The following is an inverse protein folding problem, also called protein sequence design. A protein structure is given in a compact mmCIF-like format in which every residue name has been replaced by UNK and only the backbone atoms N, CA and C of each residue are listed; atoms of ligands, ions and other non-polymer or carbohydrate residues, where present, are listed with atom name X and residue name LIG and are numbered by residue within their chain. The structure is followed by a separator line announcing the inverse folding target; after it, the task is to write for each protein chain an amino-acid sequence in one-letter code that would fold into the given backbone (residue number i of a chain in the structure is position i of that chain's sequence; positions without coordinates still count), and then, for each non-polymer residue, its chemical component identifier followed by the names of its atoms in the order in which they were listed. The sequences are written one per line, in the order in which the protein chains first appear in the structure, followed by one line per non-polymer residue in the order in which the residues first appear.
data_IF_276231398606
#
_entry.id   IF_276231398606
#
_cell.length_a   1.000
_cell.length_b   1.000
_cell.length_c   1.000
_cell.angle_alpha   90.00
_cell.angle_beta   90.00
_cell.angle_gamma   90.00
#
_symmetry.space_group_name_H-M   'P 1'
#
loop_
_entity.id
_entity.type
_entity.pdbx_description
1 polymer ?
#
# COMPACT_ATOMS: atom_id res chain seq x y z
N UNK A 1 -3.29 -10.22 -24.55
CA UNK A 1 -3.31 -9.59 -23.15
C UNK A 1 -4.21 -9.56 -22.40
N UNK A 2 -3.97 -9.47 -20.82
CA UNK A 2 -5.16 -9.75 -19.83
C UNK A 2 -6.20 -9.16 -20.17
N UNK A 3 -6.62 -7.87 -20.98
CA UNK A 3 -7.58 -7.00 -21.08
C UNK A 3 -9.03 -7.69 -22.32
N UNK A 4 -8.05 -9.07 -22.57
CA UNK A 4 -8.44 -9.29 -23.67
C UNK A 4 -9.40 -10.98 -22.86
N UNK A 5 -8.67 -11.18 -22.26
CA UNK A 5 -8.74 -12.31 -21.22
C UNK A 5 -10.24 -11.69 -20.49
N UNK A 6 -10.49 -10.51 -20.11
CA UNK A 6 -11.47 -10.16 -19.25
C UNK A 6 -12.79 -9.54 -19.91
N UNK A 7 -12.60 -9.38 -21.19
CA UNK A 7 -14.12 -9.53 -22.17
C UNK A 7 -15.05 -10.05 -21.70
N UNK A 8 -15.02 -11.22 -20.87
CA UNK A 8 -16.27 -11.82 -20.04
C UNK A 8 -16.68 -11.43 -19.38
N UNK A 9 -15.98 -10.41 -18.59
CA UNK A 9 -16.60 -9.91 -17.23
C UNK A 9 -17.86 -8.63 -17.46
N UNK A 10 -18.94 -8.36 -16.91
CA UNK A 10 -20.27 -7.61 -17.07
C UNK A 10 -19.46 -6.26 -16.87
N UNK A 11 -19.69 -5.97 -18.08
CA UNK A 11 -19.92 -3.96 -18.00
C UNK A 11 -19.66 -3.36 -16.95
N UNK A 12 -21.07 -3.83 -15.84
CA UNK A 12 -20.78 -3.24 -14.84
C UNK A 12 -20.84 -4.28 -13.43
N UNK A 13 -19.74 -3.69 -12.28
CA UNK A 13 -19.69 -5.25 -11.32
C UNK A 13 -20.89 -4.78 -10.09
N UNK A 14 -20.75 -5.60 -9.71
CA UNK A 14 -21.72 -5.46 -8.23
C UNK A 14 -20.69 -4.38 -7.47
N UNK A 15 -21.29 -3.86 -6.50
CA UNK A 15 -20.51 -3.13 -5.86
C UNK A 15 -19.67 -3.96 -4.99
N UNK A 16 -17.97 -3.53 -4.92
CA UNK A 16 -17.36 -4.63 -4.52
C UNK A 16 -17.23 -4.15 -2.76
N UNK A 17 -17.38 -5.25 -1.90
CA UNK A 17 -18.49 -4.39 -0.14
C UNK A 17 -16.93 -5.51 0.45
N UNK A 18 -15.43 -5.46 0.91
CA UNK A 18 -14.43 -6.37 1.07
C UNK A 18 -14.91 -6.38 2.83
N UNK A 19 -15.19 -5.26 3.10
CA UNK A 19 -15.42 -5.00 4.70
C UNK A 19 -16.19 -3.56 5.03
N UNK A 20 -17.08 -3.57 6.14
CA UNK A 20 -17.62 -2.23 6.27
C UNK A 20 -17.07 -1.09 6.20
N UNK A 21 -17.07 0.22 5.59
CA UNK A 21 -16.32 1.38 6.14
C UNK A 21 -16.30 1.74 7.12
N UNK A 22 -15.41 2.85 7.69
CA UNK A 22 -15.43 3.26 8.99
C UNK A 22 -16.57 3.94 9.36
N UNK A 23 -17.39 4.52 8.30
CA UNK A 23 -18.49 5.49 9.08
C UNK A 23 -19.75 4.21 9.10
N UNK A 24 -19.75 2.98 9.13
CA UNK A 24 -20.46 2.23 9.55
C UNK A 24 -20.63 1.77 11.05
N UNK A 25 -20.52 2.40 11.71
CA UNK A 25 -19.92 2.41 12.81
C UNK A 25 -20.90 1.20 14.29
N UNK A 26 -21.48 0.75 13.23
CA UNK A 26 -22.57 -0.34 14.04
C UNK A 26 -21.88 -1.46 13.87
N UNK A 27 -20.96 -2.12 12.72
CA UNK A 27 -20.01 -2.81 12.79
C UNK A 27 -18.73 -2.43 13.66
N UNK A 28 -18.29 -1.54 13.49
CA UNK A 28 -16.84 -1.20 14.18
C UNK A 28 -17.09 -1.61 15.60
N UNK A 29 -18.31 -0.91 16.07
CA UNK A 29 -18.72 -0.79 17.73
C UNK A 29 -18.84 -2.23 18.35
N UNK A 30 -19.79 -2.89 17.39
CA UNK A 30 -19.75 -4.46 18.01
C UNK A 30 -18.80 -5.31 17.42
N UNK A 31 -17.45 -4.76 17.14
CA UNK A 31 -16.15 -6.23 17.48
C UNK A 31 -15.95 -6.48 19.13
N UNK A 32 -15.73 -7.51 19.45
CA UNK A 32 -15.33 -7.74 20.79
C UNK A 32 -14.19 -6.62 21.07
N UNK A 33 -14.26 -6.30 22.42
CA UNK A 33 -13.47 -5.54 23.14
C UNK A 33 -11.74 -6.20 22.89
N UNK A 34 -11.52 -7.09 23.62
CA UNK A 34 -10.67 -6.93 22.75
C UNK A 34 -9.81 -7.05 21.86
N UNK A 35 -10.71 -7.01 20.42
CA UNK A 35 -10.39 -6.68 19.42
C UNK A 35 -9.83 -5.37 18.86
N UNK A 36 -11.15 -4.62 19.57
CA UNK A 36 -11.05 -2.82 19.79
C UNK A 36 -9.19 -3.04 20.61
N UNK A 37 -9.25 -3.14 21.56
CA UNK A 37 -8.23 -3.07 22.15
C UNK A 37 -6.96 -3.56 21.96
N UNK A 38 -6.54 -4.49 20.91
CA UNK A 38 -5.80 -4.64 19.85
C UNK A 38 -5.51 -3.88 18.96
N UNK A 39 -6.42 -3.68 18.64
CA UNK A 39 -6.62 -2.50 17.42
C UNK A 39 -5.92 -1.15 17.69
N UNK A 40 -6.92 -0.67 19.06
CA UNK A 40 -6.01 1.22 19.81
C UNK A 40 -4.69 0.74 20.34
N UNK A 41 -4.30 -0.34 20.84
CA UNK A 41 -3.09 -1.02 20.66
C UNK A 41 -1.88 -0.86 19.91
N UNK A 42 -1.95 -1.44 18.98
CA UNK A 42 -1.21 -1.43 17.49
C UNK A 42 -1.27 0.33 17.18
N UNK A 43 -2.27 0.79 16.57
CA UNK A 43 -2.21 2.12 16.70
C UNK A 43 -1.94 3.37 17.23
N UNK A 44 -1.91 3.26 18.78
CA UNK A 44 -0.75 4.07 19.44
C UNK A 44 0.73 4.12 19.77
N UNK A 45 0.76 2.63 19.74
CA UNK A 45 2.60 2.19 19.22
C UNK A 45 2.86 2.68 17.92
N UNK A 46 2.09 2.57 17.01
CA UNK A 46 2.15 3.17 15.79
C UNK A 46 2.48 4.48 15.78
N UNK A 47 1.32 5.65 15.88
CA UNK A 47 1.71 7.02 16.53
C UNK A 47 3.02 7.05 17.38
N UNK A 48 3.88 6.37 17.98
CA UNK A 48 5.09 6.42 18.53
C UNK A 48 6.32 6.50 17.91
N UNK A 49 6.28 5.71 16.83
CA UNK A 49 7.06 5.23 16.08
C UNK A 49 7.01 5.96 14.54
N UNK A 50 8.07 6.31 14.15
CA UNK A 50 8.92 7.20 13.76
C UNK A 50 8.40 6.44 12.15
N UNK A 51 8.56 6.85 10.68
CA UNK A 51 8.23 6.56 9.56
C UNK A 51 9.94 6.10 9.48
N UNK A 52 10.03 4.59 8.76
CA UNK A 52 11.17 4.10 8.95
C UNK A 52 11.82 5.20 7.30
N UNK A 53 13.02 5.38 6.90
CA UNK A 53 13.79 6.19 6.08
C UNK A 53 13.85 4.78 4.99
N UNK A 54 13.99 5.19 3.73
CA UNK A 54 14.14 4.16 2.80
C UNK A 54 15.45 5.21 2.17
N UNK A 55 16.36 4.89 2.20
CA UNK A 55 17.79 5.57 1.66
C UNK A 55 18.21 4.69 0.33
N UNK A 56 18.26 5.14 -0.80
CA UNK A 56 19.22 4.94 -1.59
C UNK A 56 19.88 3.78 -1.23
N UNK A 57 21.09 3.47 -0.61
CA UNK A 57 21.89 3.33 0.41
C UNK A 57 21.44 1.46 0.78
N UNK A 58 20.52 1.75 1.49
CA UNK A 58 19.76 -0.19 0.89
C UNK A 58 19.24 -0.63 0.38
N UNK A 59 18.48 0.11 -0.87
CA UNK A 59 18.29 -0.18 -1.90
C UNK A 59 19.50 -1.22 -2.66
N UNK A 60 20.47 -0.43 -3.04
CA UNK A 60 21.80 -0.72 -3.33
C UNK A 60 22.28 -1.79 -2.79
N UNK A 61 22.06 -2.03 -1.06
CA UNK A 61 23.08 -3.10 -0.53
C UNK A 61 22.58 -4.35 -1.39
N UNK A 62 21.49 -4.56 -1.44
CA UNK A 62 21.14 -6.01 -2.40
C UNK A 62 21.68 -6.16 -3.57
N UNK A 63 22.03 -5.24 -4.24
CA UNK A 63 23.20 -5.55 -5.50
C UNK A 63 24.24 -5.42 -5.33
N UNK A 64 24.91 -4.88 -4.54
CA UNK A 64 26.43 -4.91 -3.68
C UNK A 64 26.84 -6.38 -3.26
N UNK A 65 26.08 -6.31 -2.53
CA UNK A 65 26.08 -7.80 -1.13
C UNK A 65 24.74 -8.88 -1.11
N UNK A 66 24.22 -8.84 -1.87
CA UNK A 66 23.01 -9.81 -1.54
C UNK A 66 22.16 -9.44 -0.53
N UNK A 67 22.28 -8.38 0.38
CA UNK A 67 21.41 -8.14 1.50
C UNK A 67 20.34 -7.31 1.62
N UNK A 68 19.14 -7.70 1.74
CA UNK A 68 17.67 -7.78 1.62
C UNK A 68 17.04 -6.98 2.64
N UNK A 69 17.71 -7.38 3.82
CA UNK A 69 16.88 -7.14 5.16
C UNK A 69 16.85 -6.27 5.52
N UNK A 70 17.61 -5.07 5.53
CA UNK A 70 17.66 -3.81 6.25
C UNK A 70 16.52 -3.15 5.21
N UNK A 71 16.79 -3.10 3.75
CA UNK A 71 15.45 -2.58 3.04
C UNK A 71 14.22 -2.51 3.35
N UNK A 72 14.04 -4.19 3.53
CA UNK A 72 12.78 -5.16 4.02
C UNK A 72 12.22 -4.80 5.22
N UNK A 73 12.52 -4.95 6.31
CA UNK A 73 12.53 -4.32 7.46
C UNK A 73 11.86 -2.93 7.36
N UNK A 74 12.34 -1.76 6.74
CA UNK A 74 12.11 -0.75 6.56
C UNK A 74 11.07 -0.65 6.05
N UNK A 75 11.03 -1.08 4.59
CA UNK A 75 9.57 -1.39 3.99
C UNK A 75 8.37 -1.55 4.21
N UNK A 76 8.37 -2.68 5.23
CA UNK A 76 7.23 -3.51 5.84
C UNK A 76 6.70 -2.53 6.98
N UNK A 77 7.91 -2.56 7.94
CA UNK A 77 7.26 -1.40 9.00
C UNK A 77 6.45 -0.02 8.51
N UNK A 78 6.44 0.26 7.00
CA UNK A 78 5.78 1.26 6.80
C UNK A 78 4.59 0.81 6.68
N UNK A 79 4.41 -0.47 5.84
CA UNK A 79 2.95 -1.05 5.57
C UNK A 79 2.06 -1.41 6.53
N UNK A 80 2.92 -1.88 7.63
CA UNK A 80 2.42 -2.56 8.96
C UNK A 80 1.52 -0.84 9.67
N UNK A 81 2.89 -0.22 10.03
CA UNK A 81 2.11 1.61 10.58
C UNK A 81 1.14 1.39 9.75
N UNK A 82 0.73 1.82 8.67
CA UNK A 82 -0.68 2.45 7.76
C UNK A 82 -1.68 1.54 8.14
N UNK A 83 -1.15 0.18 7.87
CA UNK A 83 -2.26 -1.16 8.63
C UNK A 83 -2.75 -0.60 10.26
N UNK A 84 -1.97 -0.44 11.10
CA UNK A 84 -2.44 -0.15 12.15
C UNK A 84 -3.01 0.70 12.63
N UNK A 85 -2.78 2.30 12.23
CA UNK A 85 -3.26 3.34 12.08
C UNK A 85 -4.58 3.68 11.71
N UNK A 86 -4.49 3.13 10.38
CA UNK A 86 -6.35 2.61 9.32
C UNK A 86 -7.18 1.60 10.68
N UNK A 87 -6.70 0.69 10.92
CA UNK A 87 -7.42 -0.34 11.93
C UNK A 87 -7.71 0.53 13.17
N UNK A 88 -6.86 0.90 13.55
CA UNK A 88 -7.46 2.22 14.79
C UNK A 88 -8.16 3.18 14.62
N UNK A 89 -7.88 3.76 13.54
CA UNK A 89 -9.16 4.71 13.02
C UNK A 89 -10.69 4.36 12.89
N UNK A 90 -10.17 3.14 12.06
CA UNK A 90 -11.53 2.44 12.19
C UNK A 90 -12.30 2.20 13.23
N UNK A 91 -11.88 2.05 14.20
CA UNK A 91 -12.61 1.65 15.91
C UNK A 91 -12.54 2.73 16.22
N UNK A 92 -12.01 3.39 16.71
CA UNK A 92 -12.10 4.43 17.21
C UNK A 92 -13.07 5.66 16.79
N UNK A 93 -12.78 5.86 15.13
CA UNK A 93 -12.97 6.88 14.31
C UNK A 93 -13.41 8.60 15.15
N UNK A 94 -12.56 9.01 15.38
CA UNK A 94 -12.10 9.97 15.90
C UNK A 94 -11.10 11.64 15.53
N UNK A 95 -10.52 10.76 14.43
CA UNK A 95 -9.54 11.52 13.20
C UNK A 95 -8.19 11.93 13.98
N UNK A 96 -8.24 11.05 15.07
CA UNK A 96 -6.83 10.94 16.05
C UNK A 96 -5.51 10.63 15.17
N UNK A 97 -6.37 9.72 14.40
CA UNK A 97 -4.95 8.58 13.88
C UNK A 97 -4.93 9.12 12.17
N UNK A 98 -5.72 10.15 11.71
CA UNK A 98 -6.12 10.88 10.17
C UNK A 98 -4.77 11.63 10.13
N UNK A 99 -3.99 12.16 10.52
CA UNK A 99 -2.72 13.29 10.32
C UNK A 99 -1.48 12.71 10.33
N UNK A 100 -1.43 10.91 10.78
CA UNK A 100 -0.30 9.88 10.71
C UNK A 100 -0.61 9.00 9.64
N UNK A 101 -1.84 8.76 9.20
CA UNK A 101 -2.41 7.61 8.14
C UNK A 101 -2.15 8.39 6.89
N UNK A 102 -2.23 10.26 6.95
CA UNK A 102 -1.91 11.47 5.72
C UNK A 102 -0.74 10.95 5.79
N UNK A 103 0.54 10.93 6.83
CA UNK A 103 2.18 11.19 6.77
C UNK A 103 2.78 9.78 5.85
N UNK A 104 1.45 8.68 6.69
CA UNK A 104 2.36 7.63 5.89
C UNK A 104 2.30 7.13 4.51
N UNK A 105 0.64 7.28 4.29
CA UNK A 105 0.45 7.45 2.59
C UNK A 105 1.23 8.18 1.91
N UNK A 106 1.29 9.52 2.03
CA UNK A 106 2.22 10.67 1.65
C UNK A 106 3.67 9.64 1.55
N UNK A 107 4.64 9.16 2.40
CA UNK A 107 5.54 8.83 2.58
C UNK A 107 5.66 7.76 1.45
N UNK A 108 4.53 6.51 1.26
CA UNK A 108 4.45 5.16 0.54
C UNK A 108 4.37 6.23 -0.73
N UNK A 109 3.60 7.05 -1.20
CA UNK A 109 3.87 7.84 -2.17
C UNK A 109 4.89 8.43 -3.01
N UNK A 110 5.58 8.86 -2.29
CA UNK A 110 7.06 8.92 -2.56
C UNK A 110 8.08 8.10 -2.38
N UNK A 111 7.83 6.99 -2.48
CA UNK A 111 9.07 5.80 -2.95
C UNK A 111 8.74 5.65 -4.36
N UNK A 112 10.48 5.71 -5.07
CA UNK A 112 10.68 5.61 -5.87
C UNK A 112 9.95 4.03 -6.59
N UNK A 113 10.13 3.34 -6.23
CA UNK A 113 9.21 1.64 -6.53
C UNK A 113 8.71 1.47 -5.48
N UNK A 114 7.29 0.21 -5.71
CA UNK A 114 6.81 -0.26 -4.67
C UNK A 114 7.45 -2.28 -4.60
N UNK A 115 8.06 -2.48 -5.88
CA UNK A 115 8.57 -3.57 -5.82
C UNK A 115 10.03 -3.65 -4.57
N UNK A 116 10.69 -4.48 -4.46
CA UNK A 116 11.22 -5.12 -3.63
C UNK A 116 12.74 -5.19 -4.34
N UNK A 117 14.19 -4.54 -3.89
CA UNK A 117 15.24 -4.24 -4.82
C UNK A 117 15.55 -5.72 -5.54
N UNK A 118 15.24 -7.02 -4.83
CA UNK A 118 15.13 -8.67 -5.39
C UNK A 118 14.60 -8.83 -6.38
N UNK A 119 13.99 -7.79 -7.03
CA UNK A 119 12.87 -7.92 -7.89
C UNK A 119 12.64 -6.68 -9.04
N UNK A 120 13.50 -6.25 -9.00
CA UNK A 120 14.00 -5.11 -9.90
C UNK A 120 14.47 -5.23 -11.23
N UNK A 121 13.72 -6.87 -11.68
CA UNK A 121 14.08 -6.96 -13.26
C UNK A 121 12.60 -7.29 -13.87
N UNK A 122 12.90 -6.87 -15.02
CA UNK A 122 11.70 -7.14 -16.45
C UNK A 122 11.86 -8.63 -16.84
N UNK A 123 12.99 -9.33 -16.88
CA UNK A 123 13.22 -10.55 -17.53
C UNK A 123 13.82 -11.92 -16.06
N UNK A 124 12.72 -12.72 -16.16
CA UNK A 124 13.50 -13.51 -15.45
C UNK A 124 14.98 -14.50 -15.37
N UNK A 125 15.10 -14.54 -14.10
CA UNK A 125 16.55 -14.92 -13.85
C UNK A 125 17.84 -14.50 -14.38
N UNK A 126 17.76 -12.97 -14.49
CA UNK A 126 18.56 -11.86 -14.91
C UNK A 126 19.07 -11.01 -13.76
N UNK A 127 20.10 -10.78 -13.64
CA UNK A 127 20.50 -9.49 -13.18
C UNK A 127 19.52 -8.87 -12.75
N UNK A 128 19.00 -7.88 -11.28
CA UNK A 128 18.41 -6.44 -11.29
C UNK A 128 18.96 -5.85 -11.35
N UNK A 129 17.98 -4.58 -12.32
CA UNK A 129 18.53 -3.47 -12.17
C UNK A 129 19.30 -2.48 -11.26
N UNK A 130 19.97 -2.22 -11.38
CA UNK A 130 20.78 -1.13 -10.25
C UNK A 130 19.68 -0.06 -9.37
N UNK A 131 18.75 0.44 -10.08
CA UNK A 131 17.85 1.62 -9.57
C UNK A 131 16.49 1.02 -10.54
N UNK A 132 15.57 1.08 -9.88
CA UNK A 132 14.25 1.32 -10.18
C UNK A 132 14.01 2.13 -11.42
N UNK A 133 13.13 1.90 -12.43
CA UNK A 133 12.87 2.65 -13.69
C UNK A 133 10.95 3.25 -13.11
N UNK A 134 11.47 4.20 -12.60
CA UNK A 134 10.09 4.81 -12.33
C UNK A 134 9.01 4.95 -13.66
N UNK A 135 9.80 5.55 -14.68
CA UNK A 135 8.64 5.34 -16.14
C UNK A 135 7.62 4.10 -16.78
N UNK A 136 8.71 2.75 -15.85
CA UNK A 136 7.86 1.30 -16.14
C UNK A 136 8.27 0.93 -14.93
N UNK A 137 6.82 1.19 -14.13
CA UNK A 137 7.01 -0.12 -12.55
C UNK A 137 7.00 -1.05 -12.86
N UNK A 138 7.36 -1.64 -12.16
CA UNK A 138 7.15 -3.41 -11.94
C UNK A 138 6.38 -3.95 -10.70
N UNK A 139 5.39 -4.66 -11.01
CA UNK A 139 4.22 -5.23 -10.91
C UNK A 139 4.61 -6.43 -10.28
N UNK A 140 5.49 -6.59 -9.51
CA UNK A 140 5.68 -7.84 -8.17
C UNK A 140 4.36 -7.88 -6.87
N UNK A 141 4.69 -9.14 -6.40
CA UNK A 141 3.65 -9.51 -5.30
C UNK A 141 3.70 -8.23 -3.95
N UNK A 142 4.66 -7.43 -3.83
CA UNK A 142 5.00 -6.62 -2.57
C UNK A 142 4.62 -5.20 -3.23
N UNK A 143 4.65 -4.89 -4.33
CA UNK A 143 4.12 -3.90 -4.86
C UNK A 143 2.31 -3.57 -5.14
N UNK A 144 2.01 -5.16 -5.95
CA UNK A 144 0.82 -5.20 -5.69
C UNK A 144 0.08 -5.26 -3.94
N UNK A 145 0.52 -5.83 -2.97
CA UNK A 145 0.08 -5.61 -1.59
C UNK A 145 0.26 -4.05 -1.22
N UNK A 146 1.03 -3.36 -1.63
CA UNK A 146 1.29 -2.00 -1.28
C UNK A 146 -0.05 -1.26 -2.03
N UNK A 147 -0.26 -1.80 -3.33
CA UNK A 147 -1.25 -1.13 -4.10
C UNK A 147 -2.41 -1.55 -2.97
N UNK A 148 -3.06 -2.76 -3.23
CA UNK A 148 -4.02 -3.04 -1.87
C UNK A 148 -4.49 -2.66 -0.68
N UNK A 149 -2.92 -2.40 -0.54
CA UNK A 149 -3.18 -1.35 1.05
C UNK A 149 -3.85 -0.10 0.86
N UNK A 150 -3.21 0.71 0.01
CA UNK A 150 -3.66 2.02 -0.45
C UNK A 150 -5.14 2.03 -0.46
N UNK A 151 -5.67 0.94 -1.49
CA UNK A 151 -7.03 1.15 -1.83
C UNK A 151 -7.80 0.87 -0.68
N UNK A 152 -7.56 0.08 0.12
CA UNK A 152 -8.07 -0.79 1.30
C UNK A 152 -8.24 0.84 2.29
N UNK A 153 -7.27 1.47 2.48
CA UNK A 153 -7.18 2.42 3.43
C UNK A 153 -7.97 4.06 2.99
N UNK A 154 -7.85 3.78 1.57
CA UNK A 154 -9.32 4.99 0.83
C UNK A 154 -10.76 4.81 0.51
N UNK A 155 -10.25 3.17 0.87
CA UNK A 155 -11.58 2.77 0.85
C UNK A 155 -13.12 2.76 2.17
N UNK A 156 -12.05 2.34 3.39
CA UNK A 156 -12.30 2.41 4.75
C UNK A 156 -12.67 3.95 5.33
N UNK A 157 -11.63 5.14 4.71
CA UNK A 157 -11.37 6.04 5.46
C UNK A 157 -12.09 6.99 4.15
N UNK A 158 -12.36 7.55 2.89
CA UNK A 158 -12.88 8.04 1.86
C UNK A 158 -12.85 9.66 2.32
N UNK A 159 -13.63 10.03 2.96
CA UNK A 159 -14.14 11.50 3.87
C UNK A 159 -12.91 12.13 4.77
N UNK A 160 -12.72 11.40 5.67
CA UNK A 160 -12.26 11.60 6.58
C UNK A 160 -10.54 11.81 6.02
N UNK A 161 -10.22 11.05 5.27
CA UNK A 161 -8.86 11.28 4.86
C UNK A 161 -8.82 12.72 3.63
N UNK A 162 -9.87 12.74 2.80
CA UNK A 162 -9.52 13.98 2.12
C UNK A 162 -9.67 15.10 3.13
N UNK A 163 -10.72 15.11 4.23
CA UNK A 163 -10.84 16.59 5.38
C UNK A 163 -9.61 16.58 5.44
N UNK A 164 -8.26 15.46 6.25
CA UNK A 164 -7.41 15.82 7.16
C UNK A 164 -6.60 16.24 6.18
N UNK A 165 -6.31 15.50 4.87
CA UNK A 165 -5.31 16.13 3.93
C UNK A 165 -6.22 15.84 2.60
N UNK A 166 -6.07 17.54 1.57
CA UNK A 166 -7.28 17.80 0.79
C UNK A 166 -6.58 16.96 -0.08
N UNK A 167 -7.00 16.59 -0.98
CA UNK A 167 -6.52 15.60 -1.94
C UNK A 167 -5.69 14.57 -2.18
N UNK A 168 -5.59 13.78 -1.10
CA UNK A 168 -4.52 13.03 -0.76
C UNK A 168 -5.30 11.65 -1.28
N UNK A 169 -6.61 11.33 -1.91
CA UNK A 169 -7.16 10.17 -1.81
C UNK A 169 -6.82 10.10 -3.76
N UNK A 170 -6.97 11.44 -3.66
CA UNK A 170 -6.73 11.75 -5.80
C UNK A 170 -5.26 10.66 -5.70
N UNK A 171 -4.42 11.56 -5.02
CA UNK A 171 -2.92 11.14 -5.10
C UNK A 171 -3.04 9.57 -4.93
N UNK A 172 -3.56 9.27 -4.08
CA UNK A 172 -3.22 7.74 -4.02
C UNK A 172 -3.91 6.89 -5.12
N UNK A 173 -5.00 7.65 -5.88
CA UNK A 173 -5.34 7.24 -7.07
C UNK A 173 -4.72 6.89 -8.22
N UNK A 174 -4.06 8.45 -8.70
CA UNK A 174 -2.89 8.25 -9.37
C UNK A 174 -2.13 7.24 -9.39
N UNK A 175 -1.40 7.17 -8.11
CA UNK A 175 -0.03 6.03 -7.87
C UNK A 175 -0.94 4.60 -8.11
N UNK A 176 -1.99 4.59 -7.60
CA UNK A 176 -2.70 3.38 -7.89
C UNK A 176 -2.54 2.58 -9.41
N UNK A 177 -3.16 4.10 -10.47
CA UNK A 177 -2.93 3.45 -11.64
C UNK A 177 -1.67 3.52 -12.45
N UNK A 178 -0.89 4.71 -11.51
CA UNK A 178 0.34 4.29 -12.45
C UNK A 178 1.36 3.46 -12.15
N UNK A 179 1.45 2.81 -10.68
CA UNK A 179 2.45 1.72 -10.63
C UNK A 179 1.38 0.32 -10.72
N UNK A 180 0.45 0.18 -10.32
CA UNK A 180 -0.34 -1.18 -10.34
C UNK A 180 -1.10 -1.51 -11.73
N UNK A 181 -2.17 -0.60 -12.09
CA UNK A 181 -3.36 -1.24 -12.70
C UNK A 181 -2.71 -0.99 -13.86
N UNK A 182 -2.75 0.41 -14.41
CA UNK A 182 -2.09 0.39 -15.63
C UNK A 182 -1.02 -0.39 -16.20
N UNK A 183 0.19 -0.77 -15.61
CA UNK A 183 1.48 -1.44 -15.98
C UNK A 183 0.66 -3.07 -15.60
N UNK A 184 -0.35 -3.74 -14.93
CA UNK A 184 -0.60 -4.96 -14.77
C UNK A 184 -1.06 -5.10 -15.89
N UNK A 185 -2.33 -4.08 -16.53
CA UNK A 185 -3.09 -4.65 -17.97
C UNK A 185 -2.36 -4.63 -19.51
N UNK A 186 -1.12 -3.57 -19.37
CA UNK A 186 -0.95 -2.93 -20.50
C UNK A 186 0.47 -3.42 -20.38
N UNK A 187 1.49 -4.55 -19.34
CA UNK A 187 2.72 -5.31 -19.68
C UNK A 187 2.54 -6.26 -19.48
N UNK A 188 3.65 -7.27 -20.09
CA UNK A 188 3.65 -8.73 -19.74
C UNK A 188 4.47 -8.86 -18.66
N UNK A 189 4.19 -9.25 -16.99
CA UNK A 189 5.12 -9.61 -16.46
C UNK A 189 5.72 -11.30 -17.09
N UNK A 190 7.38 -11.45 -16.57
CA UNK A 190 7.74 -12.67 -16.51
C UNK A 190 6.70 -14.11 -15.44
N UNK A 191 6.25 -13.01 -14.63
CA UNK A 191 5.36 -14.60 -13.55
C UNK A 191 4.10 -14.62 -14.40
N UNK A 192 3.34 -13.79 -15.01
CA UNK A 192 2.01 -14.28 -15.70
C UNK A 192 2.43 -15.44 -16.53
N UNK A 193 3.29 -16.06 -16.55
CA UNK A 193 3.05 -17.33 -17.76
C UNK A 193 3.51 -17.09 -19.36
#
# INVERSE_FOLDING_TARGET
MIQEQLAFLPESLPDYRPFPPARERTVWQGLPQRVKDRFLQAGEAALQTPIAPLPLSLWLDFTRTGRRTAWEDAYFSRRARLCALVCAECVEHTGRFLGAIADTVWALCEESAWQLPAHNSYIRDTPQLPLPDTTRPIVDLFAAETGALLALTRYLLPDELDTAAPGITVRMEQELNTRILTPYFTSHFWWMG
#
